data_IF_971640249055
#
_entry.id   IF_971640249055
#
_cell.length_a   1.000
_cell.length_b   1.000
_cell.length_c   1.000
_cell.angle_alpha   90.00
_cell.angle_beta   90.00
_cell.angle_gamma   90.00
#
_symmetry.space_group_name_H-M   'P 1'
#
loop_
_entity.id
_entity.type
_entity.pdbx_description
1 polymer ?
#
# COMPACT_ATOMS: atom_id res chain seq x y z
N UNK A 1 -19.64 -6.80 6.09
CA UNK A 1 -19.45 -7.88 5.42
C UNK A 1 -19.51 -7.76 4.06
N UNK A 2 -18.40 -7.29 3.17
CA UNK A 2 -18.43 -6.83 1.79
C UNK A 2 -17.57 -8.09 1.24
N UNK A 3 -18.36 -8.40 0.10
CA UNK A 3 -17.75 -9.62 -0.70
C UNK A 3 -16.14 -9.57 -1.00
N UNK A 4 -15.26 -10.53 -0.86
CA UNK A 4 -14.01 -10.50 -1.17
C UNK A 4 -13.08 -10.32 -0.05
N UNK A 5 -13.46 -9.83 0.70
CA UNK A 5 -12.15 -9.23 1.92
C UNK A 5 -12.68 -9.82 3.49
N UNK A 6 -12.32 -11.15 3.59
CA UNK A 6 -13.11 -11.94 4.83
C UNK A 6 -12.18 -11.44 5.85
N UNK A 7 -11.20 -10.54 6.10
CA UNK A 7 -10.07 -10.38 6.99
C UNK A 7 -10.83 -9.06 7.74
N UNK A 8 -11.31 -8.50 8.58
CA UNK A 8 -11.67 -7.73 9.82
C UNK A 8 -10.77 -7.21 10.49
N UNK A 9 -10.41 -6.08 10.58
CA UNK A 9 -9.68 -5.36 11.95
C UNK A 9 -10.78 -5.43 12.86
N UNK A 10 -10.51 -5.61 13.98
CA UNK A 10 -11.19 -5.92 15.44
C UNK A 10 -11.63 -4.19 15.95
N UNK A 11 -10.08 -3.37 15.66
CA UNK A 11 -10.17 -1.89 16.63
C UNK A 11 -10.71 -1.26 15.29
N UNK A 12 -10.73 -1.45 14.32
CA UNK A 12 -11.19 -0.31 13.55
C UNK A 12 -11.96 -0.86 12.29
N UNK A 13 -12.66 -2.05 12.14
CA UNK A 13 -13.90 -2.54 11.13
C UNK A 13 -13.49 -2.24 10.22
N UNK A 14 -12.03 -2.16 9.50
CA UNK A 14 -11.47 -2.25 8.33
C UNK A 14 -10.99 -3.76 7.43
N UNK A 15 -11.99 -3.97 6.33
CA UNK A 15 -11.61 -4.98 6.07
C UNK A 15 -10.76 -5.68 5.03
N UNK A 16 -10.06 -6.32 4.89
CA UNK A 16 -8.74 -6.88 4.18
C UNK A 16 -8.96 -8.01 2.91
N UNK A 17 -8.54 -8.16 2.03
CA UNK A 17 -8.56 -9.44 1.02
C UNK A 17 -7.77 -10.66 1.24
N UNK A 18 -6.75 -10.17 2.54
CA UNK A 18 -5.53 -11.20 2.68
C UNK A 18 -5.45 -10.76 4.09
N UNK A 19 -5.09 -12.02 5.17
CA UNK A 19 -4.55 -12.06 6.33
C UNK A 19 -3.54 -11.83 6.59
N UNK A 20 -2.45 -11.69 5.47
CA UNK A 20 -1.25 -10.95 5.77
C UNK A 20 -1.18 -9.26 5.69
N UNK A 21 -2.25 -8.62 4.54
CA UNK A 21 -2.02 -7.42 5.30
C UNK A 21 -2.99 -6.98 6.31
N UNK A 22 -4.10 -7.72 6.81
CA UNK A 22 -4.74 -7.34 8.10
C UNK A 22 -4.01 -7.61 9.22
N UNK A 23 -2.84 -8.29 9.65
CA UNK A 23 -1.41 -8.84 10.14
C UNK A 23 -0.58 -7.50 10.56
N UNK A 24 -0.41 -6.84 8.87
CA UNK A 24 0.18 -6.05 8.99
C UNK A 24 -0.34 -4.99 9.64
N UNK A 25 -1.29 -4.59 8.98
CA UNK A 25 -1.91 -3.38 9.81
C UNK A 25 -2.23 -3.32 11.15
N UNK A 26 -2.53 -4.61 12.05
CA UNK A 26 -2.94 -4.57 13.57
C UNK A 26 -1.49 -4.06 13.86
N UNK A 27 -0.19 -3.92 13.45
CA UNK A 27 1.13 -3.45 14.18
C UNK A 27 0.98 -2.06 14.28
N UNK A 28 0.15 -1.44 13.29
CA UNK A 28 -0.18 -0.04 13.50
C UNK A 28 -1.04 0.41 14.74
N UNK A 29 -1.68 -0.27 15.66
CA UNK A 29 -2.96 -0.39 16.24
C UNK A 29 -1.67 -0.80 17.36
N UNK A 30 -0.40 -1.32 17.73
CA UNK A 30 0.41 -1.65 18.85
C UNK A 30 0.83 -0.79 19.27
N UNK A 31 1.33 0.78 18.90
CA UNK A 31 2.23 1.68 19.34
C UNK A 31 3.30 1.57 19.35
N UNK A 32 4.09 0.48 18.87
CA UNK A 32 5.37 0.34 18.27
C UNK A 32 5.51 1.01 17.09
N UNK A 33 6.05 2.09 16.73
CA UNK A 33 6.70 3.01 15.98
C UNK A 33 7.36 2.18 14.78
N UNK A 34 6.51 1.29 13.73
CA UNK A 34 6.64 1.34 12.30
C UNK A 34 5.86 2.20 11.80
N UNK A 35 6.76 3.06 10.73
CA UNK A 35 5.41 3.60 9.71
C UNK A 35 5.32 2.75 8.81
N UNK A 36 4.21 1.90 8.84
CA UNK A 36 2.97 1.15 7.69
C UNK A 36 2.92 2.08 7.19
N UNK A 37 3.31 2.39 5.69
CA UNK A 37 2.40 3.43 4.76
C UNK A 37 1.77 2.33 3.74
N UNK A 38 0.37 2.63 4.08
CA UNK A 38 -0.45 2.04 3.14
C UNK A 38 -1.02 2.90 1.86
N UNK A 39 -1.26 2.30 0.74
CA UNK A 39 -2.10 2.50 -0.52
C UNK A 39 -3.81 2.47 -0.58
N UNK A 40 -3.70 4.10 -0.80
CA UNK A 40 -5.51 4.72 -0.45
C UNK A 40 -6.22 3.87 -1.37
N UNK A 41 -5.49 3.41 -3.15
CA UNK A 41 -6.11 2.77 -3.93
C UNK A 41 -6.24 1.47 -3.86
N UNK A 42 -5.48 0.41 -3.37
CA UNK A 42 -5.08 -0.61 -3.02
C UNK A 42 -4.87 -1.61 -1.94
N UNK A 43 -5.41 -0.75 -1.26
CA UNK A 43 -5.06 -1.33 0.36
C UNK A 43 -3.80 -2.04 0.45
N UNK A 44 -2.74 -2.18 0.18
CA UNK A 44 -1.46 -2.74 0.03
C UNK A 44 -0.72 -1.64 0.60
N UNK A 45 0.24 -2.68 2.05
CA UNK A 45 0.82 -1.96 2.99
C UNK A 45 2.13 -1.63 2.65
N UNK A 46 2.91 -0.83 3.35
CA UNK A 46 4.64 -0.90 2.43
C UNK A 46 5.24 -0.50 4.33
N UNK A 47 6.32 -1.22 3.91
CA UNK A 47 7.58 -0.88 5.37
C UNK A 47 8.60 0.28 5.33
N UNK A 48 8.17 0.99 3.75
CA UNK A 48 9.20 1.64 3.71
C UNK A 48 8.70 2.80 2.59
N UNK A 49 8.79 4.08 2.71
CA UNK A 49 7.73 5.24 1.92
C UNK A 49 8.68 4.81 0.43
N UNK A 50 9.63 5.07 0.27
CA UNK A 50 9.99 4.35 -1.10
C UNK A 50 9.44 3.58 -1.53
N UNK A 51 8.87 2.69 -0.95
CA UNK A 51 8.34 1.38 -1.69
C UNK A 51 6.93 1.40 -2.04
N UNK A 52 6.22 2.67 -0.75
CA UNK A 52 4.74 3.23 -0.97
C UNK A 52 4.67 3.93 -2.17
N UNK A 53 5.54 5.11 -2.61
CA UNK A 53 6.15 6.22 -3.63
C UNK A 53 6.42 5.31 -5.07
N UNK A 54 7.19 4.43 -4.88
CA UNK A 54 6.72 3.91 -6.12
C UNK A 54 5.62 3.18 -6.71
N UNK A 55 4.97 2.26 -5.68
CA UNK A 55 3.68 1.62 -5.41
C UNK A 55 2.60 2.89 -6.27
N UNK A 56 2.39 3.93 -5.88
CA UNK A 56 1.46 4.55 -6.31
C UNK A 56 1.66 5.59 -7.76
N UNK A 57 3.10 5.42 -8.44
CA UNK A 57 2.89 5.49 -9.84
C UNK A 57 2.25 4.18 -10.21
N UNK A 58 2.27 3.39 -9.66
CA UNK A 58 1.69 2.26 -11.36
C UNK A 58 0.06 2.78 -11.24
N UNK A 59 -0.66 3.63 -10.15
CA UNK A 59 -1.76 3.88 -10.62
C UNK A 59 -2.10 5.36 -11.05
N UNK A 60 -0.97 5.99 -10.79
CA UNK A 60 -0.57 7.55 -12.00
C UNK A 60 -0.29 7.45 -13.15
N UNK A 61 0.53 6.16 -13.12
CA UNK A 61 1.19 5.99 -14.65
C UNK A 61 2.20 7.12 -14.52
N UNK A 62 2.81 7.66 -13.68
CA UNK A 62 3.89 8.51 -13.39
C UNK A 62 5.59 7.81 -14.04
N UNK A 63 5.79 8.39 -15.31
CA UNK A 63 7.12 7.91 -15.93
C UNK A 63 8.12 9.53 -15.70
N UNK A 64 8.55 9.66 -14.75
CA UNK A 64 9.96 10.47 -14.06
C UNK A 64 11.15 10.20 -14.86
N UNK A 65 11.09 9.13 -14.90
CA UNK A 65 12.66 8.99 -15.77
C UNK A 65 12.34 8.83 -17.52
N UNK A 66 13.29 10.01 -17.99
CA UNK A 66 13.43 10.31 -19.54
C UNK A 66 14.76 9.72 -19.84
N UNK A 67 14.64 9.24 -20.90
CA UNK A 67 15.92 8.76 -21.68
C UNK A 67 16.22 10.17 -22.25
N UNK A 68 17.88 10.02 -22.17
CA UNK A 68 18.09 11.49 -23.32
C UNK A 68 19.09 11.00 -24.19
N UNK A 69 18.52 9.75 -24.57
CA UNK A 69 19.06 9.77 -26.08
C UNK A 69 17.72 9.14 -27.10
N UNK A 70 16.34 9.06 -26.47
CA UNK A 70 15.42 8.76 -27.53
C UNK A 70 13.84 9.42 -26.16
N UNK A 71 12.65 9.45 -27.34
CA UNK A 71 11.66 10.27 -26.31
C UNK A 71 10.68 9.22 -25.21
N UNK A 72 11.53 8.14 -24.92
CA UNK A 72 11.00 7.31 -24.27
C UNK A 72 10.95 7.58 -22.36
N UNK A 73 10.23 7.66 -22.02
CA UNK A 73 9.59 7.61 -20.52
C UNK A 73 9.39 6.16 -19.38
N UNK A 74 10.36 6.06 -18.65
CA UNK A 74 9.99 5.15 -17.83
C UNK A 74 9.69 5.87 -16.25
#
# INVERSE_FOLDING_TARGET
HLWGRPYECDKCQECFSQKKTLLIHQRMHSGRSGRVLWCSYSGKTFSHPSNLIRHQRTHTGERPYQCNECPKRF
#
